data_IF_271469252602
#
_entry.id   IF_271469252602
#
_cell.length_a   1.000
_cell.length_b   1.000
_cell.length_c   1.000
_cell.angle_alpha   90.00
_cell.angle_beta   90.00
_cell.angle_gamma   90.00
#
_symmetry.space_group_name_H-M   'P 1'
#
loop_
_entity.id
_entity.type
_entity.pdbx_description
1 polymer ?
#
# COMPACT_ATOMS: atom_id res chain seq x y z
N UNK A 1 -1.93 6.79 -27.03
CA UNK A 1 -2.59 6.26 -25.60
C UNK A 1 -2.51 4.70 -26.00
N UNK A 2 -1.86 4.09 -25.64
CA UNK A 2 -2.09 2.75 -25.59
C UNK A 2 -1.67 1.89 -24.07
N UNK A 3 -3.44 0.95 -23.70
CA UNK A 3 -3.24 0.30 -22.58
C UNK A 3 -1.94 -0.75 -22.33
N UNK A 4 -1.44 -0.58 -21.56
CA UNK A 4 -0.12 -2.01 -21.27
C UNK A 4 -0.54 -2.76 -20.39
N UNK A 5 -1.42 -2.21 -19.09
CA UNK A 5 -1.62 -3.32 -17.84
C UNK A 5 -3.12 -2.68 -17.15
N UNK A 6 -4.01 -3.38 -17.11
CA UNK A 6 -5.14 -3.36 -16.22
C UNK A 6 -4.88 -4.11 -15.04
N UNK A 7 -4.74 -4.02 -14.11
CA UNK A 7 -5.03 -4.00 -12.64
C UNK A 7 -6.63 -4.28 -12.25
N UNK A 8 -6.80 -4.74 -10.89
CA UNK A 8 -8.02 -4.36 -10.60
C UNK A 8 -8.54 -3.52 -10.34
N UNK A 9 -7.79 -2.46 -9.96
CA UNK A 9 -8.35 -1.14 -9.91
C UNK A 9 -8.10 0.28 -10.56
N UNK A 10 -6.70 -0.12 -11.17
CA UNK A 10 -5.77 0.75 -12.13
C UNK A 10 -5.88 0.26 -13.42
N UNK A 11 -5.39 0.99 -14.48
CA UNK A 11 -5.68 0.97 -15.93
C UNK A 11 -4.10 1.53 -15.76
N UNK A 12 -3.16 1.32 -16.60
CA UNK A 12 -1.21 1.93 -16.87
C UNK A 12 -1.86 2.16 -18.38
N UNK A 13 -1.40 3.09 -18.86
CA UNK A 13 -1.12 3.37 -19.79
C UNK A 13 0.17 4.04 -20.63
N UNK A 14 0.54 4.11 -21.93
CA UNK A 14 1.34 4.40 -22.70
C UNK A 14 1.53 5.39 -23.21
N UNK A 15 1.91 6.97 -23.46
CA UNK A 15 0.91 7.82 -24.21
C UNK A 15 2.90 8.60 -24.41
N UNK A 16 3.90 7.71 -24.46
CA UNK A 16 5.52 8.46 -24.47
C UNK A 16 5.93 8.32 -23.03
N UNK A 17 5.04 8.74 -22.24
CA UNK A 17 5.00 8.65 -20.62
C UNK A 17 4.45 7.86 -20.27
N UNK A 18 4.40 6.98 -18.77
CA UNK A 18 3.44 6.57 -17.91
C UNK A 18 2.10 7.23 -17.75
N UNK A 19 1.16 6.89 -17.71
CA UNK A 19 -0.05 7.33 -17.28
C UNK A 19 -0.96 5.76 -16.07
N UNK A 20 -1.02 6.52 -15.00
CA UNK A 20 -1.61 5.61 -14.23
C UNK A 20 -3.01 6.00 -13.72
N UNK A 21 -3.89 5.16 -14.50
CA UNK A 21 -5.45 6.19 -14.50
C UNK A 21 -5.98 5.05 -13.14
N UNK A 22 -6.58 5.85 -11.85
CA UNK A 22 -7.15 4.82 -10.99
C UNK A 22 -9.23 5.28 -11.52
N UNK A 23 -9.49 3.83 -11.61
CA UNK A 23 -10.70 3.46 -11.72
C UNK A 23 -11.61 3.93 -10.69
N UNK A 24 -12.87 3.85 -11.15
CA UNK A 24 -13.33 3.63 -9.88
C UNK A 24 -14.41 1.85 -9.61
N UNK A 25 -13.52 0.63 -10.02
CA UNK A 25 -13.33 -0.41 -9.25
C UNK A 25 -13.33 -0.49 -8.76
N UNK A 26 -13.87 -1.24 -7.54
CA UNK A 26 -13.89 -2.17 -6.91
C UNK A 26 -13.62 -3.53 -6.75
N UNK A 27 -12.20 -3.96 -5.87
CA UNK A 27 -12.51 -5.20 -5.67
C UNK A 27 -12.23 -5.94 -4.21
N UNK A 28 -12.43 -7.23 -4.09
CA UNK A 28 -12.63 -7.84 -2.68
C UNK A 28 -12.20 -9.22 -3.36
N UNK A 29 -11.48 -10.02 -2.18
CA UNK A 29 -10.93 -11.47 -2.51
C UNK A 29 -10.91 -11.58 -4.02
N UNK A 30 -9.83 -10.69 -4.52
CA UNK A 30 -8.83 -10.70 -5.75
C UNK A 30 -10.16 -10.62 -7.01
N UNK A 31 -11.66 -10.41 -6.50
CA UNK A 31 -12.95 -10.60 -7.72
C UNK A 31 -12.78 -9.12 -7.89
N UNK A 32 -13.00 -8.46 -9.02
CA UNK A 32 -13.42 -7.55 -9.23
C UNK A 32 -15.34 -7.13 -9.83
N UNK A 33 -15.60 -6.18 -8.38
CA UNK A 33 -17.41 -6.16 -8.34
C UNK A 33 -17.72 -5.19 -9.47
N UNK A 34 -19.43 -5.97 -9.76
CA UNK A 34 -19.87 -5.54 -11.00
C UNK A 34 -20.33 -4.08 -10.76
N UNK A 35 -20.26 -3.25 -9.67
CA UNK A 35 -20.89 -2.21 -9.26
C UNK A 35 -19.85 -1.19 -9.13
N UNK A 36 -19.26 -0.06 -9.78
CA UNK A 36 -18.23 0.77 -9.32
C UNK A 36 -18.78 1.71 -8.34
N UNK A 37 -17.75 2.32 -7.75
CA UNK A 37 -18.07 3.22 -6.22
C UNK A 37 -17.89 4.80 -7.19
N UNK A 38 -19.03 5.45 -7.38
CA UNK A 38 -18.62 6.63 -8.30
C UNK A 38 -17.14 7.74 -7.74
N UNK A 39 -16.47 8.18 -8.37
CA UNK A 39 -15.24 9.28 -8.09
C UNK A 39 -14.55 8.55 -6.83
N UNK A 40 -14.44 7.22 -6.66
CA UNK A 40 -13.36 6.56 -6.36
C UNK A 40 -11.90 7.08 -6.37
N UNK A 41 -11.78 6.73 -7.65
CA UNK A 41 -10.67 6.75 -8.49
C UNK A 41 -10.31 8.58 -8.54
N UNK A 42 -10.26 9.35 -8.45
CA UNK A 42 -10.57 10.58 -7.97
C UNK A 42 -10.14 10.55 -6.38
N UNK A 43 -10.89 10.72 -5.94
CA UNK A 43 -10.91 10.69 -4.59
C UNK A 43 -9.16 9.73 -3.68
N UNK A 44 -9.05 8.60 -4.38
CA UNK A 44 -7.67 7.75 -3.95
C UNK A 44 -6.46 8.78 -5.15
N UNK A 45 -6.82 9.14 -6.21
CA UNK A 45 -5.69 9.71 -6.62
C UNK A 45 -5.14 11.11 -6.05
N UNK A 46 -6.40 11.86 -5.22
CA UNK A 46 -5.87 12.91 -4.78
C UNK A 46 -5.57 13.16 -3.46
N UNK A 47 -5.91 11.88 -2.85
CA UNK A 47 -4.96 11.34 -1.34
C UNK A 47 -3.72 11.01 -1.79
N UNK A 48 -3.48 10.64 -2.36
CA UNK A 48 -2.00 9.74 -3.04
C UNK A 48 -1.11 11.14 -3.56
N UNK A 49 -1.78 11.61 -4.09
CA UNK A 49 -0.95 13.25 -4.49
C UNK A 49 -0.49 14.26 -3.40
N UNK A 50 -1.65 13.98 -2.28
CA UNK A 50 -1.19 14.59 -0.78
C UNK A 50 -0.30 14.37 -0.06
N UNK A 51 0.21 12.67 -0.14
CA UNK A 51 0.70 12.32 0.59
C UNK A 51 2.28 12.51 -0.15
N UNK A 52 2.13 11.86 -1.62
CA UNK A 52 3.81 12.42 -2.11
C UNK A 52 3.91 13.69 -2.03
N UNK A 53 3.67 14.85 -1.85
CA UNK A 53 4.05 16.25 -1.81
C UNK A 53 4.60 16.39 0.01
N UNK A 54 3.87 15.43 1.10
CA UNK A 54 4.12 15.75 2.31
C UNK A 54 5.61 14.24 2.75
N UNK A 55 5.74 13.77 1.67
CA UNK A 55 6.89 12.50 2.17
C UNK A 55 7.60 13.01 0.96
N UNK A 56 7.89 13.60 0.04
CA UNK A 56 9.00 14.44 -0.94
C UNK A 56 10.20 14.29 0.00
N UNK A 57 10.30 14.58 1.64
CA UNK A 57 11.28 14.83 2.16
C UNK A 57 12.30 13.60 2.36
N UNK A 58 11.15 12.71 2.64
CA UNK A 58 11.35 10.97 3.11
C UNK A 58 12.00 10.75 1.84
N UNK A 59 11.06 9.99 0.90
CA UNK A 59 11.51 9.55 -0.59
C UNK A 59 11.06 10.45 -1.85
N UNK A 60 11.74 10.08 -2.70
CA UNK A 60 11.60 10.49 -3.69
C UNK A 60 9.98 9.33 -4.28
N UNK A 61 9.53 10.14 -5.31
CA UNK A 61 7.94 9.37 -5.69
C UNK A 61 7.69 9.35 -7.64
N UNK A 62 7.33 8.88 -8.06
CA UNK A 62 7.31 8.72 -9.42
C UNK A 62 6.54 9.91 -10.29
N UNK A 63 5.97 10.76 -9.47
CA UNK A 63 4.77 11.89 -10.30
C UNK A 63 5.30 12.59 -10.99
N UNK A 64 5.26 12.63 -12.37
CA UNK A 64 5.38 13.79 -13.08
C UNK A 64 4.56 14.79 -12.98
N UNK A 65 2.81 14.86 -13.07
CA UNK A 65 2.70 15.57 -13.58
C UNK A 65 1.03 15.05 -13.00
N UNK A 66 0.16 15.74 -12.30
CA UNK A 66 -1.39 15.45 -12.33
C UNK A 66 -2.19 16.21 -12.79
N UNK A 67 -1.88 17.60 -13.69
CA UNK A 67 -2.79 18.30 -13.84
C UNK A 67 -2.65 18.02 -15.80
N UNK A 68 -1.05 17.80 -16.59
CA UNK A 68 -1.03 17.75 -17.56
C UNK A 68 -1.54 15.90 -17.94
N UNK A 69 -2.66 15.76 -17.94
CA UNK A 69 -3.37 14.36 -17.90
C UNK A 69 -4.56 14.41 -19.25
N UNK A 70 -5.14 13.17 -20.22
CA UNK A 70 -5.91 13.81 -21.02
C UNK A 70 -7.48 14.27 -20.42
N UNK A 71 -8.47 14.92 -20.48
CA UNK A 71 -9.14 15.46 -19.89
C UNK A 71 -10.28 14.54 -19.79
N UNK A 72 -10.71 13.48 -19.76
CA UNK A 72 -11.55 12.26 -19.92
C UNK A 72 -10.98 12.10 -18.19
N UNK A 73 -9.77 11.45 -18.09
CA UNK A 73 -9.13 11.04 -16.64
C UNK A 73 -8.48 12.52 -15.83
N UNK A 74 -9.14 13.60 -15.68
CA UNK A 74 -9.10 14.79 -14.96
C UNK A 74 -9.06 14.44 -13.57
N UNK A 75 -8.36 14.19 -12.69
CA UNK A 75 -8.47 14.14 -11.35
C UNK A 75 -8.43 12.83 -11.13
N UNK A 76 -8.37 11.85 -11.77
CA UNK A 76 -8.17 10.75 -11.86
C UNK A 76 -6.83 9.98 -12.45
N UNK A 77 -6.09 10.51 -12.51
CA UNK A 77 -5.03 9.90 -13.53
C UNK A 77 -3.47 10.79 -12.62
N UNK A 78 -2.50 10.42 -13.20
CA UNK A 78 -0.98 10.97 -12.82
C UNK A 78 -0.29 10.38 -13.91
N UNK A 79 0.56 11.58 -14.92
CA UNK A 79 1.77 10.87 -15.53
C UNK A 79 3.11 10.62 -14.49
N UNK A 80 3.26 9.23 -14.68
CA UNK A 80 4.52 8.73 -13.63
C UNK A 80 6.02 8.72 -14.77
N UNK A 81 6.98 8.79 -14.27
CA UNK A 81 7.96 8.09 -14.56
C UNK A 81 7.94 6.33 -14.58
N UNK A 82 8.45 6.28 -15.86
CA UNK A 82 8.46 4.46 -15.57
C UNK A 82 9.76 4.07 -14.77
N UNK A 83 9.17 3.39 -14.12
CA UNK A 83 10.04 2.41 -13.26
C UNK A 83 10.53 1.35 -13.31
N UNK A 84 11.80 0.46 -13.02
CA UNK A 84 11.76 -1.13 -13.01
C UNK A 84 11.63 -1.38 -11.68
N UNK A 85 9.99 -1.88 -11.44
CA UNK A 85 9.53 -2.55 -10.62
C UNK A 85 9.93 -3.39 -9.75
N UNK A 86 10.60 -2.98 -8.41
CA UNK A 86 11.08 -4.30 -7.54
C UNK A 86 9.90 -5.06 -6.85
N UNK A 87 10.19 -6.49 -7.14
CA UNK A 87 9.16 -7.96 -6.81
C UNK A 87 8.65 -8.02 -5.41
N UNK A 88 8.73 -6.84 -4.67
CA UNK A 88 8.10 -6.85 -2.99
C UNK A 88 7.24 -6.13 -3.13
N UNK A 89 6.51 -6.58 -2.34
CA UNK A 89 5.48 -5.62 -1.73
C UNK A 89 5.64 -5.39 0.00
N UNK A 90 5.60 -4.10 -0.33
CA UNK A 90 6.74 -3.67 1.15
C UNK A 90 5.66 -2.98 2.36
N UNK A 91 5.56 -3.71 3.37
CA UNK A 91 4.68 -3.67 4.17
C UNK A 91 4.82 -3.27 5.55
N UNK A 92 4.82 -2.33 6.06
CA UNK A 92 4.75 -1.89 7.34
C UNK A 92 3.25 -2.17 8.28
N UNK A 93 3.62 -2.45 9.40
CA UNK A 93 2.84 -3.02 10.31
C UNK A 93 2.92 -1.99 11.47
N UNK A 94 1.88 -1.39 12.08
CA UNK A 94 1.94 -0.87 13.69
C UNK A 94 0.93 -1.18 14.15
N UNK A 95 -0.14 -1.80 13.65
CA UNK A 95 -1.28 -2.57 14.40
C UNK A 95 -1.26 -4.27 13.90
N UNK A 96 -2.10 -4.50 14.67
CA UNK A 96 -2.11 -6.79 14.31
C UNK A 96 -3.65 -6.66 13.50
N UNK A 97 -3.73 -7.32 12.31
CA UNK A 97 -4.70 -7.39 12.01
C UNK A 97 -4.98 -7.89 10.27
N UNK A 98 -5.74 -8.61 10.21
CA UNK A 98 -6.10 -9.32 8.79
C UNK A 98 -5.14 -10.48 8.23
N UNK A 99 -4.69 -10.44 7.46
CA UNK A 99 -3.62 -11.58 7.37
C UNK A 99 -2.23 -11.84 7.92
N UNK A 100 -1.52 -10.65 8.72
CA UNK A 100 -0.58 -10.27 9.69
C UNK A 100 -1.79 -11.43 10.83
N UNK A 101 -2.14 -10.71 11.11
CA UNK A 101 -2.80 -11.65 12.69
C UNK A 101 -2.79 -12.96 12.76
N UNK A 102 -3.50 -13.47 11.38
CA UNK A 102 -3.70 -14.91 10.81
C UNK A 102 -2.27 -15.39 11.13
N UNK A 103 -0.87 -14.85 10.10
CA UNK A 103 0.75 -15.55 10.70
C UNK A 103 1.07 -15.52 11.89
N UNK A 104 0.62 -14.18 12.98
CA UNK A 104 0.91 -14.45 14.49
C UNK A 104 0.53 -15.70 15.08
N UNK A 105 -0.91 -15.75 14.82
CA UNK A 105 -1.58 -16.82 15.53
C UNK A 105 -1.01 -18.29 15.26
N UNK A 106 -0.75 -18.30 14.24
CA UNK A 106 -0.36 -19.66 13.66
C UNK A 106 1.15 -20.44 14.11
N UNK A 107 2.32 -18.98 14.22
CA UNK A 107 3.74 -19.22 14.70
C UNK A 107 4.07 -17.86 15.60
N UNK A 108 3.67 -17.37 16.34
CA UNK A 108 4.39 -16.12 17.04
C UNK A 108 5.06 -14.92 16.43
N UNK A 109 5.17 -14.94 14.94
CA UNK A 109 5.84 -14.17 14.10
C UNK A 109 4.85 -13.72 12.78
N UNK A 110 5.31 -13.04 12.10
CA UNK A 110 4.72 -12.05 11.01
C UNK A 110 6.04 -11.80 9.97
N UNK A 111 6.30 -12.49 8.66
CA UNK A 111 7.14 -12.26 8.29
C UNK A 111 8.41 -12.92 8.67
N UNK A 112 9.02 -13.54 9.41
CA UNK A 112 9.80 -13.82 10.21
C UNK A 112 10.04 -13.40 11.68
N UNK A 113 9.41 -11.85 11.76
CA UNK A 113 9.81 -11.03 12.34
C UNK A 113 8.56 -11.55 13.92
N UNK A 114 9.33 -11.92 14.96
CA UNK A 114 8.98 -12.64 16.27
C UNK A 114 8.05 -10.97 16.82
N UNK A 115 7.34 -11.65 17.18
CA UNK A 115 5.90 -10.82 18.23
C UNK A 115 6.08 -10.95 19.45
N UNK A 116 5.73 -10.61 20.33
CA UNK A 116 5.28 -10.23 22.22
C UNK A 116 3.74 -11.27 21.95
N UNK A 117 3.81 -12.62 22.60
CA UNK A 117 1.86 -13.07 23.60
C UNK A 117 1.64 -12.19 23.98
N UNK A 118 0.26 -12.79 23.61
CA UNK A 118 -0.65 -12.22 23.84
C UNK A 118 -1.37 -11.21 23.32
N UNK A 119 -1.38 -11.23 21.62
CA UNK A 119 -1.49 -10.17 20.93
C UNK A 119 -3.49 -10.51 20.38
N UNK A 120 -3.99 -9.97 20.05
CA UNK A 120 -5.24 -9.64 19.81
C UNK A 120 -5.74 -9.04 18.59
N UNK A 121 -6.50 -8.94 17.43
CA UNK A 121 -6.86 -8.24 16.73
C UNK A 121 -6.95 -6.80 17.30
N UNK A 122 -6.44 -6.33 16.13
CA UNK A 122 -6.63 -4.26 16.40
C UNK A 122 -5.58 -4.18 17.29
N UNK A 123 -4.75 -5.05 18.32
CA UNK A 123 -3.31 -4.88 18.95
C UNK A 123 -2.32 -3.67 18.34
N UNK A 124 -1.99 -2.73 19.18
CA UNK A 124 -0.71 -1.53 18.91
C UNK A 124 0.74 -3.08 19.03
N UNK A 125 1.38 -2.94 18.36
CA UNK A 125 2.86 -3.84 17.76
C UNK A 125 3.70 -2.76 18.90
N UNK A 126 4.59 -3.40 19.99
CA UNK A 126 5.52 -2.33 20.61
C UNK A 126 6.15 -1.53 19.43
N UNK A 127 6.77 -2.01 18.43
CA UNK A 127 7.62 -0.77 16.92
C UNK A 127 6.81 -1.42 16.20
N UNK A 128 6.78 -0.62 15.24
CA UNK A 128 6.87 -0.88 13.35
C UNK A 128 7.72 -2.14 13.26
N UNK A 129 6.77 -2.63 12.07
CA UNK A 129 7.82 -3.89 12.04
C UNK A 129 7.45 -4.05 10.19
N UNK A 130 8.23 -4.58 9.26
CA UNK A 130 8.48 -4.68 8.20
C UNK A 130 8.14 -6.03 7.66
N UNK A 131 6.75 -6.29 7.24
CA UNK A 131 6.41 -7.67 7.07
C UNK A 131 6.11 -7.39 5.41
N UNK A 132 7.59 -7.77 4.51
CA UNK A 132 7.48 -8.13 3.27
C UNK A 132 6.56 -9.57 2.92
N UNK A 133 5.69 -9.45 1.67
CA UNK A 133 4.98 -10.25 0.74
C UNK A 133 5.52 -10.71 -0.64
N UNK A 134 6.04 -11.49 -1.26
CA UNK A 134 6.11 -11.12 -2.68
C UNK A 134 4.77 -10.85 -3.31
N UNK A 135 5.46 -10.16 -4.75
CA UNK A 135 4.93 -9.69 -5.91
C UNK A 135 4.52 -10.95 -6.60
N UNK A 136 3.52 -11.43 -6.81
CA UNK A 136 3.01 -12.56 -7.87
C UNK A 136 2.54 -12.08 -8.49
N UNK A 137 2.05 -12.87 -10.15
CA UNK A 137 1.69 -12.41 -10.96
C UNK A 137 -0.55 -12.65 -10.91
N UNK A 138 -1.25 -12.14 -11.81
CA UNK A 138 -2.33 -12.07 -11.77
C UNK A 138 -3.34 -13.08 -11.24
N UNK A 139 -3.82 -13.74 -10.31
CA UNK A 139 -4.16 -15.16 -10.20
C UNK A 139 -3.71 -15.95 -8.70
N UNK A 140 -2.41 -15.48 -8.89
CA UNK A 140 -1.34 -16.07 -7.32
C UNK A 140 -1.44 -15.13 -6.34
N UNK A 141 -1.41 -15.83 -4.76
CA UNK A 141 -2.05 -15.12 -4.09
C UNK A 141 -0.32 -14.69 -3.14
N UNK A 142 -0.40 -13.54 -2.97
CA UNK A 142 1.02 -12.96 -2.49
C UNK A 142 1.41 -13.55 -1.31
N UNK A 143 2.66 -14.40 -0.97
CA UNK A 143 3.47 -15.18 0.11
C UNK A 143 4.36 -13.89 0.98
N UNK A 144 3.47 -14.62 2.41
CA UNK A 144 4.86 -14.00 3.32
C UNK A 144 6.20 -13.85 3.19
N UNK A 145 6.91 -12.88 2.74
CA UNK A 145 8.79 -13.59 2.97
C UNK A 145 9.54 -13.02 4.16
N UNK A 146 10.80 -13.50 4.56
CA UNK A 146 10.96 -13.01 5.13
C UNK A 146 12.21 -11.83 4.65
N UNK A 147 12.34 -11.00 6.01
CA UNK A 147 13.90 -10.42 5.51
C UNK A 147 14.86 -10.43 4.57
N UNK A 148 15.69 -12.11 5.28
CA UNK A 148 16.34 -12.61 4.25
C UNK A 148 16.05 -12.88 3.03
N UNK A 149 14.98 -13.25 3.07
CA UNK A 149 14.54 -13.97 1.34
C UNK A 149 14.33 -12.37 0.54
N UNK A 150 14.52 -11.17 1.19
CA UNK A 150 14.26 -9.79 0.30
C UNK A 150 16.31 -9.51 0.34
N UNK A 151 16.81 -10.17 1.11
CA UNK A 151 18.39 -10.18 1.18
C UNK A 151 18.90 -11.12 -0.10
N UNK A 152 18.06 -12.01 -0.73
CA UNK A 152 18.39 -13.12 -1.30
C UNK A 152 18.38 -12.25 -2.36
N UNK A 153 16.78 -11.65 -2.49
CA UNK A 153 16.17 -11.76 -4.53
C UNK A 153 17.00 -10.08 -4.39
N UNK A 154 16.98 -8.92 -4.14
CA UNK A 154 17.28 -7.89 -3.94
C UNK A 154 18.66 -6.98 -3.39
N UNK A 155 19.30 -8.05 -2.69
CA UNK A 155 20.80 -7.43 -2.33
C UNK A 155 20.46 -6.96 -0.91
N UNK A 156 21.49 -7.23 -0.23
CA UNK A 156 21.07 -6.34 1.60
C UNK A 156 21.14 -5.02 0.88
N UNK A 157 21.81 -4.56 0.42
CA UNK A 157 21.64 -2.68 0.26
C UNK A 157 20.35 -2.39 0.18
N UNK A 158 20.17 -2.64 -0.88
CA UNK A 158 18.69 -2.67 -1.17
C UNK A 158 17.53 -3.06 -0.34
N UNK A 159 17.06 -4.36 0.04
CA UNK A 159 17.15 -4.84 0.93
C UNK A 159 16.74 -3.95 2.23
N UNK A 160 17.55 -3.34 3.01
CA UNK A 160 17.69 -2.76 3.98
C UNK A 160 16.91 -0.93 3.54
N UNK A 161 17.61 -0.47 2.51
CA UNK A 161 16.82 0.39 2.18
C UNK A 161 15.49 0.69 2.50
N UNK A 162 14.78 -0.39 1.29
CA UNK A 162 13.17 -0.72 1.52
C UNK A 162 12.72 -1.07 2.76
N UNK A 163 13.32 -1.69 3.40
CA UNK A 163 12.88 -1.55 4.90
C UNK A 163 12.64 -0.28 5.50
N UNK A 164 14.13 0.66 5.90
CA UNK A 164 14.05 1.83 6.56
C UNK A 164 12.86 2.97 5.71
N UNK A 165 13.41 3.08 4.42
CA UNK A 165 12.13 4.07 3.67
C UNK A 165 10.43 3.34 3.87
N UNK A 166 10.23 2.13 3.86
CA UNK A 166 9.00 1.56 4.23
C UNK A 166 8.28 2.33 5.97
N UNK A 167 9.29 1.80 6.78
CA UNK A 167 8.85 2.56 8.21
C UNK A 167 9.14 3.86 8.44
N UNK A 168 9.96 4.58 7.82
CA UNK A 168 9.92 6.17 7.91
C UNK A 168 8.79 6.77 7.45
N UNK A 169 8.34 5.87 5.99
CA UNK A 169 7.46 6.58 5.27
C UNK A 169 5.96 6.18 6.16
N UNK A 170 5.77 5.06 6.52
CA UNK A 170 4.52 5.02 7.68
C UNK A 170 4.63 5.51 8.84
N UNK A 171 5.55 5.18 9.35
CA UNK A 171 5.41 6.24 10.86
C UNK A 171 5.38 7.92 10.66
N UNK A 172 5.66 8.45 9.16
CA UNK A 172 5.54 9.82 9.12
C UNK A 172 3.72 9.78 8.99
N UNK A 173 3.31 8.90 8.15
CA UNK A 173 1.92 8.88 7.73
C UNK A 173 1.02 8.78 8.97
N UNK A 174 1.12 7.45 9.23
CA UNK A 174 0.28 7.60 11.03
C UNK A 174 0.28 8.29 11.56
N UNK A 175 1.45 9.27 12.18
CA UNK A 175 1.50 10.80 12.96
C UNK A 175 0.72 11.62 12.68
N UNK A 176 0.85 11.91 10.75
CA UNK A 176 -0.10 12.99 10.07
C UNK A 176 -1.21 12.44 10.11
N UNK A 177 -1.64 11.05 10.17
CA UNK A 177 -2.98 10.10 10.26
C UNK A 177 -3.41 10.61 11.71
N UNK A 178 -2.87 10.46 13.00
CA UNK A 178 -3.07 10.16 14.22
C UNK A 178 -3.59 12.01 14.56
N UNK A 179 -2.79 12.97 14.53
CA UNK A 179 -3.70 14.22 14.29
C UNK A 179 -4.84 14.56 13.75
N UNK A 180 -5.40 14.09 13.02
CA UNK A 180 -6.77 13.77 12.42
C UNK A 180 -8.39 12.93 12.93
N UNK A 181 -7.62 12.09 13.88
CA UNK A 181 -8.11 10.86 15.13
C UNK A 181 -8.49 9.46 14.49
N UNK A 182 -7.12 9.45 12.85
CA UNK A 182 -6.71 8.05 12.29
C UNK A 182 -5.78 7.22 13.10
N UNK A 183 -6.38 6.24 12.84
CA UNK A 183 -5.37 5.20 12.88
C UNK A 183 -4.87 4.75 11.19
N UNK A 184 -3.99 4.35 11.17
CA UNK A 184 -3.33 3.40 9.85
C UNK A 184 -2.62 2.52 10.60
N UNK A 185 -3.41 1.35 10.34
CA UNK A 185 -3.33 -0.21 11.12
C UNK A 185 -1.82 -1.09 10.49
N UNK A 186 -1.63 -0.64 9.42
CA UNK A 186 -0.75 -1.14 7.98
C UNK A 186 -0.63 -0.70 7.06
N UNK A 187 0.41 -0.21 6.43
CA UNK A 187 0.12 0.05 4.41
C UNK A 187 1.06 -0.76 3.73
N UNK A 188 0.79 -0.99 2.96
CA UNK A 188 1.44 -1.84 1.53
C UNK A 188 2.07 -0.39 0.67
N UNK A 189 3.54 -0.57 0.57
CA UNK A 189 4.54 0.28 -0.49
C UNK A 189 4.75 -0.77 -1.90
N UNK A 190 5.22 0.13 -2.41
CA UNK A 190 6.02 -0.67 -3.74
C UNK A 190 7.42 0.50 -4.15
N UNK A 191 8.03 -0.40 -4.58
CA UNK A 191 9.31 0.74 -5.11
C UNK A 191 9.97 0.15 -6.38
N UNK A 192 10.36 1.21 -7.08
CA UNK A 192 10.98 0.85 -8.28
C UNK A 192 12.41 1.89 -8.83
N UNK A 193 13.53 0.86 -9.46
CA UNK A 193 14.39 1.91 -9.63
C UNK A 193 14.02 2.62 -10.69
N UNK A 194 14.62 3.95 -10.75
CA UNK A 194 14.98 4.69 -12.17
C UNK A 194 16.30 4.07 -13.26
N UNK A 195 16.27 5.02 -14.22
CA UNK A 195 17.26 4.55 -15.03
C UNK A 195 18.59 5.30 -14.93
N UNK A 196 18.51 5.92 -13.47
CA UNK A 196 19.70 6.18 -12.71
C UNK A 196 20.31 5.23 -11.80
N UNK A 197 19.48 4.86 -11.43
CA UNK A 197 19.30 3.37 -10.47
C UNK A 197 18.86 3.77 -8.89
N UNK A 198 18.28 5.07 -8.85
CA UNK A 198 17.86 5.72 -7.53
C UNK A 198 16.36 5.34 -7.02
N UNK A 199 16.22 4.47 -6.05
CA UNK A 199 14.87 3.73 -5.54
C UNK A 199 13.97 4.96 -5.24
N UNK A 200 12.91 4.78 -6.30
CA UNK A 200 11.82 5.44 -6.51
C UNK A 200 10.62 4.67 -5.58
N UNK A 201 9.80 5.82 -5.09
CA UNK A 201 8.41 5.37 -4.53
C UNK A 201 7.17 5.41 -5.48
N UNK A 202 6.75 4.45 -6.18
CA UNK A 202 5.89 3.94 -7.28
C UNK A 202 4.21 4.23 -6.67
N UNK A 203 3.86 3.22 -7.75
CA UNK A 203 2.04 3.07 -7.55
C UNK A 203 0.89 4.03 -6.72
N UNK A 204 0.53 3.67 -5.88
CA UNK A 204 -0.25 4.96 -4.69
C UNK A 204 0.17 4.60 -3.48
N UNK A 205 0.27 6.23 -2.30
CA UNK A 205 0.32 6.09 -1.38
C UNK A 205 -0.41 6.30 -0.35
N UNK A 206 -0.38 5.50 0.83
CA UNK A 206 -1.36 5.84 2.04
C UNK A 206 -2.85 6.22 1.44
N UNK A 207 -3.62 4.88 0.83
CA UNK A 207 -4.97 5.21 0.21
C UNK A 207 -5.35 3.99 1.07
N UNK A 208 -7.03 4.15 0.75
CA UNK A 208 -8.09 2.94 1.59
C UNK A 208 -8.10 1.54 0.77
N UNK A 209 -7.10 1.81 -0.45
CA UNK A 209 -7.01 0.29 -1.50
C UNK A 209 -5.61 -0.30 -0.63
N UNK A 210 -4.48 0.55 -0.51
CA UNK A 210 -3.37 0.24 0.25
C UNK A 210 -3.04 0.06 1.63
N UNK A 211 -4.23 0.70 2.56
CA UNK A 211 -3.78 0.65 4.21
C UNK A 211 -5.31 0.40 4.55
N UNK A 212 -4.79 0.30 5.64
CA UNK A 212 -6.23 -0.07 6.84
C UNK A 212 -6.23 1.34 7.72
N UNK A 213 -7.55 2.42 7.69
CA UNK A 213 -7.42 3.09 8.56
C UNK A 213 -9.15 2.61 9.66
N UNK A 214 -8.75 3.40 10.40
CA UNK A 214 -9.54 2.95 12.02
C UNK A 214 -9.74 4.36 12.89
N UNK A 215 -10.83 4.45 13.04
CA UNK A 215 -11.28 5.38 13.87
C UNK A 215 -10.45 5.60 15.01
N UNK A 216 -9.88 6.11 15.84
CA UNK A 216 -9.28 6.20 17.08
C UNK A 216 -10.26 6.35 18.26
N UNK A 217 -10.97 6.82 18.81
CA UNK A 217 -12.30 6.98 19.27
C UNK A 217 -13.13 6.06 19.60
N UNK A 218 -13.01 4.81 18.20
CA UNK A 218 -13.49 3.52 18.20
C UNK A 218 -12.69 2.25 18.33
N UNK A 219 -11.46 2.83 18.49
CA UNK A 219 -10.55 1.80 18.71
C UNK A 219 -10.54 0.97 19.87
N UNK A 220 -10.32 -0.52 19.84
CA UNK A 220 -10.28 -0.91 21.00
C UNK A 220 -9.68 -2.37 20.50
N UNK A 221 -8.48 -3.23 20.87
CA UNK A 221 -8.19 -4.22 20.93
C UNK A 221 -8.97 -5.53 20.95
N UNK A 222 -9.19 -6.83 20.59
CA UNK A 222 -9.77 -7.82 20.81
C UNK A 222 -11.16 -8.17 20.06
N UNK A 223 -11.73 -6.78 19.22
CA UNK A 223 -12.66 -7.12 18.25
C UNK A 223 -12.34 -6.48 16.86
N UNK A 224 -13.16 -6.43 16.13
CA UNK A 224 -13.60 -5.93 15.12
C UNK A 224 -13.22 -4.47 14.77
N UNK A 225 -12.20 -3.83 13.91
CA UNK A 225 -12.16 -2.36 14.47
C UNK A 225 -13.20 -1.73 13.17
N UNK A 226 -13.65 -0.03 13.35
CA UNK A 226 -14.44 0.54 12.37
C UNK A 226 -13.63 0.65 11.39
N UNK A 227 -12.97 0.79 9.64
CA UNK A 227 -12.22 0.28 9.06
C UNK A 227 -12.95 1.28 7.76
N UNK A 228 -12.33 2.68 7.90
CA UNK A 228 -12.34 3.68 6.65
C UNK A 228 -12.17 3.07 5.03
N UNK A 229 -11.79 1.67 5.15
CA UNK A 229 -11.32 0.83 4.03
C UNK A 229 -12.32 -0.07 3.10
N UNK A 230 -11.87 -1.01 2.52
CA UNK A 230 -12.65 -2.07 2.02
C UNK A 230 -13.00 -2.97 2.83
N UNK A 231 -12.79 -3.14 4.35
CA UNK A 231 -12.91 -3.91 5.16
C UNK A 231 -14.43 -4.07 5.30
N UNK A 232 -15.48 -3.13 5.02
CA UNK A 232 -17.28 -3.46 5.16
C UNK A 232 -17.59 -3.81 3.74
N UNK A 233 -16.73 -3.89 2.72
CA UNK A 233 -17.23 -4.69 1.41
C UNK A 233 -16.54 -6.29 1.80
N UNK A 234 -16.17 -6.44 1.72
CA UNK A 234 -14.98 -7.55 2.68
C UNK A 234 -16.33 -8.30 3.30
N UNK A 235 -16.74 -7.51 4.69
CA UNK A 235 -17.46 -8.17 5.32
C UNK A 235 -19.01 -8.88 4.66
N UNK A 236 -19.27 -7.45 3.93
CA UNK A 236 -20.77 -7.90 3.18
C UNK A 236 -20.78 -8.97 2.35
N UNK A 237 -19.31 -9.39 1.49
CA UNK A 237 -19.55 -10.28 0.49
C UNK A 237 -18.95 -11.50 0.84
N UNK A 238 -18.79 -12.09 2.59
CA UNK A 238 -18.06 -13.21 2.82
C UNK A 238 -18.90 -14.13 3.18
#
# INVERSE_FOLDING_TARGET
>A
MRLIHQGKVRDLYDDGELLLVASDRMSVYDVVLPTPIPDKGKILTALSLWWFDRLSDVVPNHVLSATEVPLEFSGRAIRCRRLDMLRVECIARGYLAGLGLREYLASGAVSGVPLPPGLLEGSKLPRTVFTPTTKEEVGTHDEFITFEDVVEQEGEATAAELRDLTLAVYERGAAVAAEQGVIIADTKLEFGRAPDGQLILGDELLTSDSSRFWLTDEWEPGRPQFAFDKQYLRDWAA
#
